data_IF_051619983461
#
_entry.id   IF_051619983461
#
_cell.length_a   1.000
_cell.length_b   1.000
_cell.length_c   1.000
_cell.angle_alpha   90.00
_cell.angle_beta   90.00
_cell.angle_gamma   90.00
#
_symmetry.space_group_name_H-M   'P 1'
#
loop_
_entity.id
_entity.type
_entity.pdbx_description
1 polymer ?
#
# COMPACT_ATOMS: atom_id res chain seq x y z
N UNK A 1 -27.10 -4.84 10.36
CA UNK A 1 -26.18 -4.04 9.16
C UNK A 1 -24.34 -4.18 9.91
N UNK A 2 -23.59 -4.82 8.26
CA UNK A 2 -22.16 -4.99 9.02
C UNK A 2 -21.32 -3.68 8.13
N UNK A 3 -20.51 -3.68 8.67
CA UNK A 3 -19.74 -2.36 8.59
C UNK A 3 -17.89 -2.55 8.73
N UNK A 4 -16.98 -2.90 7.92
CA UNK A 4 -15.48 -2.44 7.69
C UNK A 4 -15.08 -0.83 7.57
N UNK A 5 -14.47 -1.17 8.77
CA UNK A 5 -13.65 0.39 9.23
C UNK A 5 -11.84 0.07 8.98
N UNK A 6 -11.45 0.94 8.18
CA UNK A 6 -10.06 1.34 7.78
C UNK A 6 -9.58 2.01 8.70
N UNK A 7 -8.45 2.38 9.50
CA UNK A 7 -8.00 3.02 10.49
C UNK A 7 -6.38 3.24 9.77
N UNK A 8 -6.72 4.91 9.09
CA UNK A 8 -5.68 5.12 8.14
C UNK A 8 -4.23 5.73 9.24
N UNK A 9 -4.76 6.17 10.70
CA UNK A 9 -3.65 6.20 11.69
C UNK A 9 -2.72 5.02 12.03
N UNK A 10 -3.95 3.90 12.37
CA UNK A 10 -3.03 2.73 12.67
C UNK A 10 -2.24 2.14 11.28
N UNK A 11 -2.42 2.01 10.27
CA UNK A 11 -2.01 1.99 8.68
C UNK A 11 -0.66 2.99 8.42
N UNK A 12 -0.50 4.54 9.28
CA UNK A 12 0.21 5.01 9.26
C UNK A 12 1.57 4.63 10.08
N UNK A 13 1.21 4.82 11.53
CA UNK A 13 1.81 3.86 11.90
C UNK A 13 2.64 2.43 12.19
N UNK A 14 2.29 1.75 11.34
CA UNK A 14 2.84 0.19 11.05
C UNK A 14 3.30 0.64 9.94
N UNK A 15 3.36 1.49 8.87
CA UNK A 15 3.46 1.43 7.56
C UNK A 15 5.16 2.48 8.49
N UNK A 16 5.38 3.37 9.12
CA UNK A 16 6.26 4.02 9.58
C UNK A 16 7.39 3.29 10.47
N UNK A 17 6.85 1.76 11.18
CA UNK A 17 7.40 1.34 12.16
C UNK A 17 8.05 0.28 10.78
N UNK A 18 7.37 -0.14 10.24
CA UNK A 18 8.18 -1.38 9.21
C UNK A 18 9.51 -0.86 8.62
N UNK A 19 9.33 0.71 8.05
CA UNK A 19 10.36 1.51 7.09
C UNK A 19 11.25 1.57 8.37
N UNK A 20 11.40 2.03 9.14
CA UNK A 20 12.32 2.31 10.42
C UNK A 20 12.92 0.96 10.58
N UNK A 21 12.51 -0.39 10.33
CA UNK A 21 12.96 -1.66 10.79
C UNK A 21 14.01 -1.87 9.40
N UNK A 22 13.50 -1.84 8.25
CA UNK A 22 13.74 -1.57 6.71
C UNK A 22 14.86 -0.95 6.46
N UNK A 23 14.80 0.63 7.19
CA UNK A 23 16.09 1.09 6.61
C UNK A 23 17.21 0.59 7.48
N UNK A 24 16.78 0.61 8.72
CA UNK A 24 17.71 0.26 9.85
C UNK A 24 18.83 -0.93 9.13
N UNK A 25 18.73 -1.97 8.26
CA UNK A 25 18.98 -2.82 7.53
C UNK A 25 19.46 -2.57 6.12
N UNK A 26 19.60 -1.17 6.13
CA UNK A 26 19.73 -0.76 4.45
C UNK A 26 18.87 -1.51 3.37
N UNK A 27 17.90 -2.05 4.19
CA UNK A 27 16.79 -2.85 2.90
C UNK A 27 15.65 -1.76 2.40
N UNK A 28 15.06 -1.95 1.01
CA UNK A 28 13.80 -1.77 0.70
C UNK A 28 13.15 -2.70 0.88
N UNK A 29 11.52 -2.08 1.09
CA UNK A 29 10.18 -3.30 0.75
C UNK A 29 8.71 -2.70 -0.21
N UNK A 30 8.56 -3.46 -0.54
CA UNK A 30 7.15 -3.59 -1.27
C UNK A 30 6.09 -3.70 -0.32
N UNK A 31 5.00 -3.01 -0.05
CA UNK A 31 3.45 -3.36 0.84
C UNK A 31 2.54 -4.56 -0.07
N UNK A 32 2.69 -5.48 0.34
CA UNK A 32 1.57 -6.36 -0.70
C UNK A 32 0.09 -6.05 0.17
N UNK A 33 -0.76 -5.18 -0.80
CA UNK A 33 -1.88 -4.70 -0.85
C UNK A 33 -3.07 -5.80 -0.97
N UNK A 34 -2.57 -6.73 -1.20
CA UNK A 34 -3.90 -8.15 -1.67
C UNK A 34 -5.45 -7.85 -0.68
N UNK A 35 -5.03 -8.01 0.71
CA UNK A 35 -6.19 -7.72 1.29
C UNK A 35 -7.17 -6.33 1.36
N UNK A 36 -6.99 -5.65 0.48
CA UNK A 36 -7.22 -4.50 0.18
C UNK A 36 -8.20 -4.45 -0.83
N UNK A 37 -8.37 -5.73 -1.60
CA UNK A 37 -9.24 -6.02 -2.77
C UNK A 37 -9.35 -4.89 -3.79
N UNK A 38 -8.40 -4.03 -4.10
CA UNK A 38 -8.14 -2.90 -5.01
C UNK A 38 -9.27 -1.21 -4.62
N UNK A 39 -9.07 -1.22 -3.15
CA UNK A 39 -10.43 -0.66 -2.77
C UNK A 39 -9.37 0.92 -2.97
N UNK A 40 -9.90 1.63 -3.63
CA UNK A 40 -9.48 3.12 -4.47
C UNK A 40 -9.50 3.71 -3.35
N UNK A 41 -9.92 4.29 -2.41
CA UNK A 41 -9.45 5.08 -1.55
C UNK A 41 -8.89 5.07 -0.55
N UNK A 42 -8.47 3.44 -0.09
CA UNK A 42 -6.80 3.32 0.96
C UNK A 42 -5.97 3.07 -0.20
N UNK A 43 -5.95 2.50 -1.48
CA UNK A 43 -4.74 2.80 -2.32
C UNK A 43 -4.14 4.27 -2.58
N UNK A 44 -4.99 5.06 -2.65
CA UNK A 44 -4.54 6.44 -2.45
C UNK A 44 -4.11 7.34 -0.94
N UNK A 45 -4.74 6.75 -0.44
CA UNK A 45 -4.09 6.74 1.35
C UNK A 45 -3.25 6.04 1.51
N UNK A 46 -2.54 5.04 0.77
CA UNK A 46 -1.44 4.36 1.16
C UNK A 46 -0.46 5.36 0.18
N UNK A 47 -0.28 5.59 -0.67
CA UNK A 47 0.35 7.05 -1.74
C UNK A 47 1.05 8.06 -0.78
N UNK A 48 0.07 8.66 -0.46
CA UNK A 48 -0.20 9.63 0.42
C UNK A 48 0.46 9.52 2.41
N UNK A 49 0.64 8.22 2.73
CA UNK A 49 1.46 7.72 3.71
C UNK A 49 2.53 7.79 3.30
N UNK A 50 3.32 7.48 1.78
CA UNK A 50 4.46 7.62 1.79
C UNK A 50 4.78 6.52 1.49
N UNK A 51 4.49 5.26 0.82
CA UNK A 51 4.03 3.99 -0.01
C UNK A 51 4.53 4.33 -1.24
N UNK A 52 6.08 3.91 -1.56
CA UNK A 52 6.63 4.11 -2.77
C UNK A 52 6.72 2.45 -3.93
N UNK A 53 6.45 1.16 -3.09
CA UNK A 53 6.27 0.24 -3.93
C UNK A 53 5.41 -0.64 -3.45
N UNK A 54 4.58 -1.35 -4.21
CA UNK A 54 3.29 -1.97 -3.78
C UNK A 54 3.25 -3.00 -4.59
N UNK A 55 2.43 -4.26 -4.06
CA UNK A 55 2.54 -5.36 -5.02
C UNK A 55 0.96 -5.63 -4.87
N UNK A 56 0.58 -6.79 -5.88
CA UNK A 56 -0.54 -7.64 -5.62
C UNK A 56 -0.51 -8.56 -6.55
N UNK A 57 -1.33 -9.83 -5.92
CA UNK A 57 -1.89 -10.79 -7.12
C UNK A 57 -2.79 -10.70 -7.99
N UNK A 58 -3.64 -9.69 -8.13
CA UNK A 58 -4.57 -9.70 -9.13
C UNK A 58 -4.36 -8.23 -9.70
N UNK A 59 -3.99 -8.28 -11.35
CA UNK A 59 -3.65 -6.95 -12.32
C UNK A 59 -5.51 -6.53 -12.42
N UNK A 60 -6.30 -6.77 -12.01
CA UNK A 60 -7.48 -5.86 -11.15
C UNK A 60 -7.33 -5.06 -10.38
N UNK A 61 -6.60 -5.70 -9.30
CA UNK A 61 -6.51 -4.43 -8.25
C UNK A 61 -5.59 -3.41 -8.16
N UNK A 62 -4.95 -3.80 -8.98
CA UNK A 62 -2.77 -2.64 -9.46
C UNK A 62 -4.28 -1.76 -10.46
N UNK A 63 -4.71 -2.07 -11.35
CA UNK A 63 -5.66 -1.24 -12.20
C UNK A 63 -6.44 0.12 -11.45
N UNK A 64 -6.26 -0.25 -9.79
CA UNK A 64 -7.44 0.30 -9.31
C UNK A 64 -6.42 1.52 -8.99
N UNK A 65 -4.86 1.36 -8.85
CA UNK A 65 -4.20 2.61 -7.99
C UNK A 65 -4.47 3.75 -8.87
N UNK A 66 -4.36 4.78 -8.62
CA UNK A 66 -4.67 6.04 -8.59
C UNK A 66 -3.25 6.53 -9.64
N UNK A 67 -3.72 6.86 -10.48
CA UNK A 67 -2.08 7.54 -11.85
C UNK A 67 -2.07 8.93 -11.73
N UNK A 68 -2.87 9.53 -10.69
CA UNK A 68 -2.74 10.74 -10.09
C UNK A 68 -1.45 10.98 -9.33
N UNK A 69 -0.64 11.78 -9.42
CA UNK A 69 0.52 12.04 -8.47
C UNK A 69 1.45 11.41 -8.65
N UNK A 70 2.66 11.42 -7.50
CA UNK A 70 4.06 10.95 -8.26
C UNK A 70 3.56 8.96 -8.43
N UNK A 71 4.22 8.89 -9.81
CA UNK A 71 4.51 7.47 -9.78
C UNK A 71 4.75 6.46 -8.33
N UNK A 72 4.47 5.77 -9.05
CA UNK A 72 4.32 4.70 -7.87
C UNK A 72 5.11 2.99 -8.54
N UNK A 73 5.94 2.35 -7.64
CA UNK A 73 6.58 0.80 -8.64
C UNK A 73 5.61 -0.23 -8.11
N UNK A 74 4.93 -0.98 -8.71
CA UNK A 74 3.86 -1.77 -9.34
C UNK A 74 4.70 -2.99 -9.23
N UNK A 75 4.19 -4.12 -8.47
CA UNK A 75 4.72 -5.68 -8.79
C UNK A 75 3.16 -6.27 -8.72
N UNK A 76 3.41 -7.16 -10.06
CA UNK A 76 2.39 -8.38 -10.00
C UNK A 76 3.18 -9.40 -9.54
N UNK A 77 2.49 -10.11 -8.62
CA UNK A 77 2.51 -11.34 -7.89
C UNK A 77 2.21 -12.24 -8.29
N UNK A 78 3.14 -13.86 -9.13
CA UNK A 78 2.88 -14.71 -9.92
C UNK A 78 2.54 -15.85 -8.65
#
# INVERSE_FOLDING_TARGET
>A
MNRITINLEALQHNIRTVDGWMRAHQASWTLVCKVLCGHEPTLAALKSLGVRSIADSRLLNLEALPRTGDPVETWYLR
#
